data_IF_449272540960
#
_entry.id   IF_449272540960
#
_cell.length_a   1.000
_cell.length_b   1.000
_cell.length_c   1.000
_cell.angle_alpha   90.00
_cell.angle_beta   90.00
_cell.angle_gamma   90.00
#
_symmetry.space_group_name_H-M   'P 1'
#
loop_
_entity.id
_entity.type
_entity.pdbx_description
1 polymer ?
#
# COMPACT_ATOMS: atom_id res chain seq x y z
N UNK A 1 -15.52 -7.55 -4.53
CA UNK A 1 -14.46 -8.54 -5.11
C UNK A 1 -13.98 -8.07 -6.11
N UNK A 2 -14.80 -8.17 -6.70
CA UNK A 2 -14.53 -8.04 -8.11
C UNK A 2 -14.13 -6.53 -8.47
N UNK A 3 -14.49 -5.38 -8.22
CA UNK A 3 -14.25 -4.21 -8.39
C UNK A 3 -13.29 -3.60 -7.89
N UNK A 4 -12.86 -4.20 -6.53
CA UNK A 4 -11.10 -3.84 -5.74
C UNK A 4 -10.30 -4.43 -7.09
N UNK A 5 -10.12 -5.38 -6.79
CA UNK A 5 -9.44 -5.74 -8.76
C UNK A 5 -9.06 -5.58 -9.51
N UNK A 6 -10.41 -5.07 -10.23
CA UNK A 6 -9.80 -4.02 -11.02
C UNK A 6 -9.55 -2.78 -11.29
N UNK A 7 -10.09 -2.01 -10.10
CA UNK A 7 -9.61 -0.96 -9.61
C UNK A 7 -8.06 -0.71 -9.34
N UNK A 8 -7.75 -1.85 -8.79
CA UNK A 8 -6.29 -2.09 -8.54
C UNK A 8 -5.04 -1.34 -9.05
N UNK A 9 -5.16 -1.55 -10.47
CA UNK A 9 -4.10 -1.00 -11.35
C UNK A 9 -4.49 0.31 -11.24
N UNK A 10 -5.66 1.11 -11.51
CA UNK A 10 -5.78 2.70 -11.56
C UNK A 10 -5.54 3.19 -10.11
N UNK A 11 -5.39 2.77 -9.07
CA UNK A 11 -5.41 3.00 -7.83
C UNK A 11 -3.73 2.88 -7.40
N UNK A 12 -2.70 1.97 -8.24
CA UNK A 12 -1.33 2.04 -8.36
C UNK A 12 -0.66 3.62 -9.39
N UNK A 13 -1.69 3.39 -10.51
CA UNK A 13 -1.58 5.58 -11.05
C UNK A 13 -2.16 6.68 -10.11
N UNK A 14 -3.01 6.13 -9.52
CA UNK A 14 -3.70 7.40 -8.28
C UNK A 14 -2.45 7.61 -6.81
N UNK A 15 -2.20 6.53 -7.01
CA UNK A 15 -0.81 7.37 -5.85
C UNK A 15 0.16 7.18 -6.05
N UNK A 16 0.65 6.99 -7.15
CA UNK A 16 1.86 7.13 -7.87
C UNK A 16 2.90 6.16 -7.24
N UNK A 17 1.96 4.73 -6.81
CA UNK A 17 3.00 3.23 -6.69
C UNK A 17 3.68 2.70 -8.05
N UNK A 18 4.57 2.15 -7.68
CA UNK A 18 5.28 1.01 -8.94
C UNK A 18 4.41 -0.15 -8.58
N UNK A 19 4.54 -1.02 -9.64
CA UNK A 19 4.48 -2.16 -9.47
C UNK A 19 5.51 -3.47 -8.93
N UNK A 20 6.15 -2.71 -8.08
CA UNK A 20 7.60 -3.42 -7.71
C UNK A 20 7.00 -3.66 -5.95
N UNK A 21 7.53 -4.76 -5.73
CA UNK A 21 7.57 -5.35 -4.47
C UNK A 21 6.70 -4.29 -3.24
N UNK A 22 7.89 -2.84 -3.16
CA UNK A 22 8.14 -2.21 -2.55
C UNK A 22 6.39 -1.57 -2.94
N UNK A 23 6.01 -0.99 -4.15
CA UNK A 23 4.91 -0.21 -4.42
C UNK A 23 3.50 -0.51 -4.26
N UNK A 24 3.79 -2.26 -4.03
CA UNK A 24 2.29 -3.04 -3.49
C UNK A 24 2.34 -2.89 -2.15
N UNK A 25 3.07 -2.84 -1.36
CA UNK A 25 3.07 -3.11 -0.22
C UNK A 25 2.69 -1.15 0.20
N UNK A 26 3.14 -0.64 -0.57
CA UNK A 26 2.24 0.90 -0.24
C UNK A 26 1.15 0.57 -0.35
N UNK A 27 0.65 0.14 -1.52
CA UNK A 27 -0.93 0.40 -1.66
C UNK A 27 -1.51 -0.52 -1.01
N UNK A 28 -0.81 -1.34 -0.46
CA UNK A 28 -1.70 -2.29 0.48
C UNK A 28 -2.05 -1.48 2.12
N UNK A 29 -0.93 -1.17 2.48
CA UNK A 29 -0.96 -0.24 3.23
C UNK A 29 -2.02 1.12 3.06
N UNK A 30 -2.16 1.76 2.08
CA UNK A 30 -3.20 2.29 1.55
C UNK A 30 -4.27 1.95 2.25
N UNK A 31 -4.87 0.79 1.26
CA UNK A 31 -6.08 0.30 1.37
C UNK A 31 -6.14 0.00 3.22
N UNK A 32 -5.72 -1.02 3.87
CA UNK A 32 -5.61 -0.89 5.38
C UNK A 32 -6.44 0.09 5.75
N UNK A 33 -5.38 1.03 5.66
CA UNK A 33 -5.77 3.15 5.69
C UNK A 33 -6.87 3.74 5.53
N UNK A 34 -7.78 2.94 4.50
CA UNK A 34 -8.51 3.60 4.42
C UNK A 34 -9.84 2.71 4.20
N UNK A 35 -9.86 1.03 4.50
CA UNK A 35 -11.12 0.64 4.37
C UNK A 35 -10.92 -0.37 5.73
N UNK A 36 -10.09 0.08 6.62
CA UNK A 36 -9.69 -0.39 8.46
C UNK A 36 -10.46 -1.84 8.45
N UNK A 37 -11.50 -2.74 7.25
CA UNK A 37 -12.53 -3.94 7.89
C UNK A 37 -11.62 -5.09 6.46
N UNK A 38 -11.05 -4.66 5.77
CA UNK A 38 -10.51 -5.76 4.60
C UNK A 38 -9.17 -6.36 5.45
N UNK A 39 -9.85 -7.80 6.12
CA UNK A 39 -8.79 -8.97 6.98
C UNK A 39 -7.91 -8.95 5.75
N UNK A 40 -8.22 -9.22 4.59
CA UNK A 40 -7.51 -10.21 3.48
C UNK A 40 -6.74 -8.84 2.93
N UNK A 41 -6.27 -7.57 3.13
CA UNK A 41 -5.34 -6.60 2.95
C UNK A 41 -4.53 -6.13 4.34
N UNK A 42 -5.04 -6.81 5.19
CA UNK A 42 -4.14 -6.56 6.38
C UNK A 42 -3.25 -8.06 6.31
N UNK A 43 -3.88 -9.03 6.44
CA UNK A 43 -2.90 -10.39 6.12
C UNK A 43 -1.94 -10.38 4.85
N UNK A 44 -2.48 -10.03 3.34
CA UNK A 44 -1.51 -9.79 2.53
C UNK A 44 0.01 -8.83 3.24
N UNK A 45 -0.55 -7.64 4.00
CA UNK A 45 0.68 -6.44 4.56
C UNK A 45 1.61 -7.16 5.12
N UNK A 46 0.48 -8.29 6.36
CA UNK A 46 1.53 -8.77 7.29
C UNK A 46 2.56 -10.18 6.44
N UNK A 47 1.85 -10.64 5.32
CA UNK A 47 2.82 -11.60 4.85
C UNK A 47 4.19 -11.88 4.18
N UNK A 48 3.93 -10.03 3.74
CA UNK A 48 4.83 -9.00 2.88
C UNK A 48 6.13 -8.83 3.90
N UNK A 49 5.46 -8.40 5.25
CA UNK A 49 6.31 -7.84 6.32
C UNK A 49 7.08 -9.60 6.53
N UNK A 50 6.35 -10.27 6.78
CA UNK A 50 7.07 -11.47 7.36
C UNK A 50 7.99 -12.44 6.49
N UNK A 51 7.67 -12.23 5.33
CA UNK A 51 8.84 -12.65 4.32
C UNK A 51 10.04 -11.82 4.16
N UNK A 52 9.94 -10.42 4.60
CA UNK A 52 11.24 -9.69 4.24
C UNK A 52 11.89 -9.86 5.70
N UNK A 53 11.27 -10.10 7.16
CA UNK A 53 12.14 -10.48 7.83
C UNK A 53 12.77 -11.75 8.47
N UNK A 54 12.15 -12.79 6.95
CA UNK A 54 12.68 -13.78 7.37
C UNK A 54 14.09 -14.10 6.27
N UNK A 55 13.55 -13.72 5.08
CA UNK A 55 14.69 -13.57 3.50
C UNK A 55 15.57 -12.38 3.93
N UNK A 56 15.33 -11.41 3.89
CA UNK A 56 16.09 -10.20 3.55
C UNK A 56 15.58 -9.03 4.74
N UNK A 57 16.59 -8.86 5.69
CA UNK A 57 15.95 -8.12 7.02
C UNK A 57 16.34 -6.83 6.28
N UNK A 58 17.79 -6.57 5.64
CA UNK A 58 18.01 -5.22 5.17
C UNK A 58 17.29 -4.41 4.23
N UNK A 59 16.21 -4.98 3.30
CA UNK A 59 15.30 -4.58 2.90
C UNK A 59 14.00 -3.94 3.72
N UNK A 60 13.67 -4.48 4.88
CA UNK A 60 12.69 -3.66 5.74
C UNK A 60 12.64 -2.32 6.07
N UNK A 61 13.81 -1.76 5.95
CA UNK A 61 13.97 -0.09 6.13
C UNK A 61 13.19 0.35 4.89
N UNK A 62 13.10 0.07 3.81
CA UNK A 62 12.36 0.08 2.24
C UNK A 62 10.85 -0.04 2.78
N UNK A 63 10.43 -1.09 3.32
CA UNK A 63 9.17 -1.73 3.32
C UNK A 63 8.37 -0.58 4.31
N UNK A 64 9.48 -0.44 5.64
CA UNK A 64 8.88 0.40 6.56
C UNK A 64 8.96 2.14 6.33
N UNK A 65 9.54 2.46 5.75
CA UNK A 65 9.75 3.94 4.79
C UNK A 65 8.49 3.77 3.74
N UNK A 66 8.07 2.40 2.91
CA UNK A 66 6.80 3.12 2.37
C UNK A 66 5.40 2.27 3.29
N UNK A 67 5.28 2.00 4.54
CA UNK A 67 4.37 1.88 5.18
C UNK A 67 4.15 3.74 5.81
N UNK A 68 5.12 4.21 6.24
CA UNK A 68 4.98 5.35 6.53
C UNK A 68 4.91 6.46 5.45
N UNK A 69 5.01 6.62 4.14
CA UNK A 69 5.02 6.93 3.10
C UNK A 69 3.79 6.98 2.47
N UNK A 70 2.37 7.14 3.23
CA UNK A 70 1.08 6.96 3.34
C UNK A 70 0.84 8.47 2.22
N UNK A 71 1.35 8.34 0.70
CA UNK A 71 0.89 9.64 -0.41
C UNK A 71 -0.50 9.68 -0.36
N UNK A 72 -0.92 10.43 0.01
CA UNK A 72 -2.60 11.13 -0.04
C UNK A 72 -2.08 11.31 -1.88
N UNK A 73 -3.57 11.08 -2.27
CA UNK A 73 -3.84 10.37 -3.74
C UNK A 73 -3.34 11.78 -4.33
N UNK A 74 -2.62 12.33 -5.44
CA UNK A 74 -2.41 13.21 -6.06
C UNK A 74 -3.80 13.73 -6.90
N UNK A 75 -4.50 14.45 -5.94
CA UNK A 75 -6.19 15.11 -6.16
C UNK A 75 -7.04 15.48 -5.32
N UNK A 76 -6.41 15.30 -3.99
CA UNK A 76 -7.35 15.97 -2.78
C UNK A 76 -6.59 17.57 -2.79
N UNK A 77 -6.87 18.34 -3.66
CA UNK A 77 -6.87 19.65 -3.42
C UNK A 77 -8.19 19.47 -2.70
N UNK A 78 -7.92 19.65 -1.08
CA UNK A 78 -9.48 19.92 -0.43
C UNK A 78 -8.56 21.53 0.21
N UNK A 79 -9.82 22.09 -0.25
CA UNK A 79 -9.88 23.57 0.13
C UNK A 79 -9.55 23.93 1.17
N UNK A 80 -8.57 25.02 1.14
CA UNK A 80 -8.36 25.78 2.77
C UNK A 80 -9.31 26.79 2.52
N UNK A 81 -10.23 26.47 3.01
CA UNK A 81 -11.42 27.82 3.45
C UNK A 81 -10.89 28.23 4.75
#
# INVERSE_FOLDING_TARGET
>A
MWHITETHDIWHVVTGSNTNITGEIELEAFYVAQLIASRFWLALLCKNLFKAALQNVEVSHQYMDALLTLKSPKGTGILHS
#
